data_IF_401796873713
#
_entry.id   IF_401796873713
#
_cell.length_a   1.000
_cell.length_b   1.000
_cell.length_c   1.000
_cell.angle_alpha   90.00
_cell.angle_beta   90.00
_cell.angle_gamma   90.00
#
_symmetry.space_group_name_H-M   'P 1'
#
loop_
_entity.id
_entity.type
_entity.pdbx_description
1 polymer ?
#
# COMPACT_ATOMS: atom_id res chain seq x y z
N UNK A 1 21.11 15.77 -14.99
CA UNK A 1 20.15 14.53 -14.25
C UNK A 1 18.74 15.90 -14.99
N UNK A 2 18.04 15.00 -15.38
CA UNK A 2 16.72 15.61 -15.77
C UNK A 2 15.09 15.82 -14.85
N UNK A 3 15.48 17.26 -14.22
CA UNK A 3 14.59 17.70 -13.38
C UNK A 3 13.30 17.77 -14.34
N UNK A 4 13.05 17.05 -14.25
CA UNK A 4 11.07 16.61 -14.37
C UNK A 4 10.42 17.28 -13.78
N UNK A 5 9.51 18.57 -14.55
CA UNK A 5 8.74 19.12 -13.47
C UNK A 5 7.52 17.94 -13.28
N UNK A 6 7.22 18.01 -12.01
CA UNK A 6 6.33 16.94 -11.10
C UNK A 6 5.24 18.00 -10.60
N UNK A 7 3.92 17.58 -12.22
CA UNK A 7 2.64 18.48 -11.67
C UNK A 7 1.66 17.88 -10.90
N UNK A 8 0.94 18.92 -9.84
CA UNK A 8 0.09 18.57 -9.14
C UNK A 8 -0.70 17.87 -9.69
N UNK A 9 -1.27 16.54 -9.40
CA UNK A 9 -2.32 15.48 -10.14
C UNK A 9 -2.95 15.13 -8.70
N UNK A 10 -3.97 15.78 -8.48
CA UNK A 10 -5.43 15.72 -7.30
C UNK A 10 -6.46 14.74 -8.06
N UNK A 11 -6.97 14.58 -8.14
CA UNK A 11 -8.74 13.99 -8.79
C UNK A 11 -9.81 14.18 -8.19
N UNK A 12 -10.84 14.37 -8.33
CA UNK A 12 -12.17 14.27 -7.94
C UNK A 12 -12.72 12.87 -8.53
N UNK A 13 -14.00 13.34 -8.23
CA UNK A 13 -15.13 11.87 -8.46
C UNK A 13 -15.29 12.41 -9.91
N UNK A 14 -15.40 11.30 -10.79
CA UNK A 14 -15.80 11.85 -12.08
C UNK A 14 -14.27 12.23 -13.06
N UNK A 15 -13.21 12.72 -13.01
CA UNK A 15 -12.52 12.97 -13.73
C UNK A 15 -11.81 11.68 -13.75
N UNK A 16 -10.39 11.72 -14.89
CA UNK A 16 -9.77 10.61 -15.45
C UNK A 16 -8.57 10.66 -15.42
N UNK A 17 -7.92 9.29 -14.38
CA UNK A 17 -6.32 9.56 -14.40
C UNK A 17 -5.66 8.87 -15.87
N UNK A 18 -4.53 9.30 -16.02
CA UNK A 18 -4.03 9.07 -17.54
C UNK A 18 -5.12 9.03 -18.63
N UNK A 19 -5.81 9.63 -18.90
CA UNK A 19 -7.06 9.00 -19.82
C UNK A 19 -8.02 8.25 -19.70
N UNK A 20 -7.37 7.07 -18.70
CA UNK A 20 -7.83 5.31 -18.62
C UNK A 20 -8.65 5.13 -17.55
N UNK A 21 -8.53 5.78 -16.33
CA UNK A 21 -9.30 5.56 -15.32
C UNK A 21 -9.95 6.30 -14.72
N UNK A 22 -11.02 6.53 -14.90
CA UNK A 22 -12.14 7.33 -13.90
C UNK A 22 -12.53 7.06 -12.37
N UNK A 23 -11.99 8.37 -12.06
CA UNK A 23 -12.24 8.14 -10.09
C UNK A 23 -13.61 8.01 -10.28
N UNK A 24 -13.99 7.03 -8.88
CA UNK A 24 -15.70 6.95 -8.73
C UNK A 24 -15.56 7.40 -7.03
N UNK A 25 -14.50 6.70 -6.55
CA UNK A 25 -14.17 7.25 -5.08
C UNK A 25 -13.01 7.66 -4.62
N UNK A 26 -12.58 8.32 -3.32
CA UNK A 26 -11.39 8.23 -3.08
C UNK A 26 -11.60 7.22 -1.38
N UNK A 27 -10.98 6.50 -1.67
CA UNK A 27 -10.52 5.28 -0.97
C UNK A 27 -9.96 5.57 0.52
N UNK A 28 -8.68 6.13 -0.07
CA UNK A 28 -7.64 6.62 1.53
C UNK A 28 -6.59 7.87 1.21
N UNK A 29 -5.99 8.23 1.93
CA UNK A 29 -5.08 9.26 1.75
C UNK A 29 -4.26 8.87 2.70
N UNK A 30 -3.05 9.42 2.37
CA UNK A 30 -1.41 8.62 3.20
C UNK A 30 -0.87 9.65 3.20
N UNK A 31 0.54 9.87 3.97
CA UNK A 31 1.36 11.17 3.97
C UNK A 31 1.85 11.26 2.29
N UNK A 32 2.15 10.68 1.50
CA UNK A 32 2.60 10.67 0.28
C UNK A 32 1.84 9.99 -1.06
N UNK A 33 0.49 9.69 -0.70
CA UNK A 33 -0.18 8.71 -1.71
C UNK A 33 -1.49 9.40 -2.04
N UNK A 34 -2.46 9.05 -2.47
CA UNK A 34 -3.79 9.01 -2.49
C UNK A 34 -4.28 7.70 -3.00
N UNK A 35 -5.46 6.63 -2.80
CA UNK A 35 -5.55 5.82 -3.08
C UNK A 35 -7.13 5.97 -3.77
N UNK A 36 -7.79 5.70 -5.06
CA UNK A 36 -9.03 6.02 -5.41
C UNK A 36 -9.62 4.29 -5.85
N UNK A 37 -10.67 4.42 -5.89
CA UNK A 37 -11.78 3.46 -6.27
C UNK A 37 -11.75 4.21 -8.06
N UNK A 38 -10.99 3.77 -8.63
CA UNK A 38 -11.49 3.68 -9.83
C UNK A 38 -12.09 2.67 -11.50
N UNK A 39 -12.64 3.14 -12.35
CA UNK A 39 -13.63 1.85 -13.17
C UNK A 39 -12.51 2.56 -15.19
N UNK A 40 -12.35 0.99 -14.94
CA UNK A 40 -11.84 1.57 -16.49
C UNK A 40 -12.62 1.43 -17.98
N UNK A 41 -12.73 1.52 -19.04
CA UNK A 41 -13.73 1.70 -20.26
C UNK A 41 -14.59 0.50 -20.40
N UNK A 42 -14.57 -0.88 -19.34
CA UNK A 42 -15.23 -1.86 -19.60
C UNK A 42 -16.17 -2.01 -18.27
N UNK A 43 -15.71 -0.81 -17.48
CA UNK A 43 -16.55 -0.32 -16.22
C UNK A 43 -15.92 -1.78 -15.06
N UNK A 44 -15.01 -2.00 -15.23
CA UNK A 44 -14.35 -2.44 -14.22
C UNK A 44 -13.72 -1.72 -13.10
N UNK A 45 -13.91 -2.52 -11.69
CA UNK A 45 -13.42 -1.84 -10.51
C UNK A 45 -11.92 -2.06 -10.48
N UNK A 46 -11.51 -1.04 -10.13
CA UNK A 46 -9.69 -1.33 -9.48
C UNK A 46 -9.90 -0.27 -8.41
N UNK A 47 -8.56 -0.52 -7.57
CA UNK A 47 -7.87 0.49 -6.60
C UNK A 47 -6.36 0.90 -7.03
N UNK A 48 -6.42 2.15 -7.28
CA UNK A 48 -5.33 2.85 -7.49
C UNK A 48 -4.47 3.83 -7.02
N UNK A 49 -3.76 3.49 -6.50
CA UNK A 49 -2.73 4.16 -5.73
C UNK A 49 -1.73 5.28 -6.10
N UNK A 50 -1.80 6.19 -5.97
CA UNK A 50 -1.30 7.40 -6.78
C UNK A 50 -0.04 8.26 -5.67
N UNK A 51 0.88 8.35 -6.32
CA UNK A 51 1.97 8.66 -5.47
C UNK A 51 2.28 10.47 -5.58
N UNK A 52 2.19 11.07 -4.64
CA UNK A 52 1.98 12.38 -4.62
C UNK A 52 3.13 13.22 -4.50
N UNK A 53 4.38 12.90 -5.84
CA UNK A 53 5.87 13.30 -5.95
C UNK A 53 5.43 14.80 -5.54
N UNK A 54 4.67 15.52 -6.42
CA UNK A 54 4.94 17.28 -5.77
C UNK A 54 4.67 17.88 -4.58
N UNK A 55 4.50 16.93 -3.65
CA UNK A 55 4.52 16.97 -1.92
C UNK A 55 5.62 16.68 -1.94
N UNK A 56 6.16 16.26 -1.92
CA UNK A 56 7.69 15.08 -1.25
C UNK A 56 8.76 16.10 -1.60
N UNK A 57 9.98 16.39 -0.85
CA UNK A 57 10.93 17.35 -0.98
C UNK A 57 11.74 16.41 -2.07
N UNK A 58 12.45 17.00 -3.00
CA UNK A 58 13.43 16.51 -4.26
C UNK A 58 14.35 14.71 -3.59
N UNK A 59 14.95 15.30 -2.66
CA UNK A 59 15.69 14.69 -2.02
C UNK A 59 15.50 12.91 -1.54
N UNK A 60 13.95 13.18 -0.90
CA UNK A 60 13.57 11.93 -0.70
C UNK A 60 12.80 11.39 -2.13
N UNK A 61 12.21 11.77 -3.24
CA UNK A 61 11.98 11.34 -4.17
C UNK A 61 12.49 10.05 -4.66
N UNK A 62 13.09 10.08 -5.22
CA UNK A 62 14.20 8.90 -5.70
C UNK A 62 14.17 7.44 -5.16
N UNK A 63 14.32 7.80 -3.49
CA UNK A 63 14.20 6.27 -2.60
C UNK A 63 12.89 6.02 -2.00
N UNK A 64 11.67 6.92 -2.41
CA UNK A 64 10.10 6.86 -2.24
C UNK A 64 9.83 6.20 -3.67
N UNK A 65 10.07 6.51 -4.75
CA UNK A 65 10.16 5.87 -6.27
C UNK A 65 10.20 4.92 -6.18
N UNK A 66 11.71 4.23 -5.89
CA UNK A 66 12.21 2.76 -5.77
C UNK A 66 11.07 1.89 -4.70
N UNK A 67 10.70 2.08 -3.89
CA UNK A 67 10.04 1.75 -2.59
C UNK A 67 8.37 1.50 -3.71
N UNK A 68 8.19 2.81 -3.97
CA UNK A 68 6.85 2.34 -4.83
C UNK A 68 6.92 1.20 -5.63
N UNK A 69 7.82 1.14 -6.59
CA UNK A 69 8.10 0.21 -7.61
C UNK A 69 8.23 -1.43 -7.01
N UNK A 70 8.99 -1.26 -5.95
CA UNK A 70 9.10 -2.62 -4.78
C UNK A 70 7.80 -3.05 -4.56
N UNK A 71 6.84 -1.95 -4.19
CA UNK A 71 5.16 -2.30 -3.70
C UNK A 71 4.40 -2.83 -5.02
N UNK A 72 4.54 -2.51 -6.14
CA UNK A 72 4.41 -3.00 -7.72
C UNK A 72 4.80 -4.56 -7.19
N UNK A 73 5.86 -4.54 -7.46
CA UNK A 73 6.40 -5.81 -7.95
C UNK A 73 6.39 -6.68 -6.77
N UNK A 74 6.10 -6.79 -5.29
CA UNK A 74 5.76 -7.64 -4.46
C UNK A 74 4.19 -7.26 -4.56
N UNK A 75 3.59 -6.60 -5.01
CA UNK A 75 1.60 -7.23 -5.76
C UNK A 75 1.93 -8.12 -6.43
N UNK A 76 3.03 -8.61 -7.47
CA UNK A 76 2.52 -9.54 -8.53
C UNK A 76 3.02 -11.10 -8.21
N UNK A 77 3.38 -10.62 -6.98
CA UNK A 77 3.65 -12.42 -6.27
C UNK A 77 2.27 -13.18 -6.67
N UNK A 78 2.50 -14.69 -7.11
CA UNK A 78 1.21 -15.28 -7.20
C UNK A 78 0.76 -15.88 -6.13
N UNK A 79 -0.20 -15.20 -5.12
CA UNK A 79 -0.81 -15.68 -3.93
C UNK A 79 -2.07 -14.70 -3.55
N UNK A 80 -3.42 -15.76 -4.03
CA UNK A 80 -4.80 -14.96 -3.41
C UNK A 80 -4.93 -14.85 -2.11
N UNK A 81 -4.22 -14.62 -1.13
CA UNK A 81 -3.93 -13.68 -0.12
C UNK A 81 -3.20 -12.88 -0.14
N UNK A 82 -2.38 -12.10 -1.26
CA UNK A 82 -2.00 -10.93 -1.12
C UNK A 82 -2.90 -10.10 -2.17
N UNK A 83 -2.88 -8.99 -2.15
CA UNK A 83 -3.44 -7.78 -3.22
C UNK A 83 -2.86 -7.89 -4.14
N UNK A 84 -3.05 -7.63 -5.75
CA UNK A 84 -2.86 -8.14 -6.44
C UNK A 84 -2.45 -6.78 -7.76
N UNK A 85 -1.31 -6.33 -7.35
CA UNK A 85 -1.01 -4.97 -8.70
C UNK A 85 -1.27 -5.78 -10.14
N UNK A 86 -1.46 -5.16 -10.70
CA UNK A 86 -2.28 -5.29 -12.24
C UNK A 86 -1.52 -4.18 -13.09
N UNK A 87 -1.25 -2.92 -12.95
CA UNK A 87 -0.40 -2.43 -13.79
C UNK A 87 0.22 -1.26 -13.20
N UNK A 88 0.94 -0.45 -14.17
CA UNK A 88 1.90 0.74 -13.42
C UNK A 88 1.95 1.52 -14.01
N UNK A 89 1.94 3.08 -13.82
CA UNK A 89 2.09 3.98 -14.73
C UNK A 89 2.46 5.38 -14.07
N UNK A 90 2.55 6.15 -15.12
CA UNK A 90 2.94 7.79 -14.57
C UNK A 90 2.04 8.84 -15.12
N UNK A 91 1.03 9.74 -14.11
CA UNK A 91 0.29 10.69 -14.80
C UNK A 91 1.30 12.40 -14.00
N UNK A 92 1.40 13.50 -14.99
CA UNK A 92 2.16 14.35 -14.28
C UNK A 92 3.77 14.29 -13.58
N UNK A 93 4.17 12.89 -14.32
CA UNK A 93 5.46 12.90 -13.70
C UNK A 93 5.45 12.10 -12.59
N UNK A 94 4.15 11.59 -11.76
CA UNK A 94 3.51 11.02 -11.05
C UNK A 94 3.64 9.76 -10.74
N UNK A 95 3.72 8.25 -10.56
CA UNK A 95 3.84 7.39 -10.50
C UNK A 95 2.64 6.40 -9.85
N UNK A 96 1.65 5.56 -10.54
CA UNK A 96 0.46 5.07 -9.82
C UNK A 96 0.54 4.10 -9.87
N UNK A 97 0.31 2.90 -8.84
CA UNK A 97 0.12 1.47 -9.06
C UNK A 97 -1.59 1.39 -9.48
N UNK A 98 -1.74 0.23 -10.00
CA UNK A 98 -3.77 -0.52 -10.17
C UNK A 98 -3.41 -1.60 -10.05
N UNK A 99 -4.02 -2.05 -8.86
CA UNK A 99 -4.24 -3.11 -7.82
C UNK A 99 -5.69 -3.48 -8.05
N UNK A 100 -6.35 -4.57 -7.82
CA UNK A 100 -7.45 -5.60 -7.67
C UNK A 100 -8.38 -4.53 -6.89
N UNK A 101 -9.54 -4.35 -6.86
CA UNK A 101 -10.35 -3.80 -5.80
C UNK A 101 -10.79 -4.88 -4.92
N UNK A 102 -10.75 -4.34 -3.59
CA UNK A 102 -10.92 -5.42 -2.58
C UNK A 102 -13.11 -4.46 -1.99
N UNK A 103 -13.71 -5.24 -2.43
CA UNK A 103 -14.99 -4.74 -1.96
C UNK A 103 -15.52 -5.00 -0.47
N UNK A 104 -14.96 -5.74 -0.14
CA UNK A 104 -15.55 -6.52 1.61
C UNK A 104 -14.48 -5.49 2.59
N UNK A 105 -14.08 -4.50 2.40
CA UNK A 105 -13.34 -3.74 3.43
C UNK A 105 -12.20 -3.78 4.26
N UNK A 106 -12.09 -3.88 5.13
CA UNK A 106 -10.89 -4.07 5.87
C UNK A 106 -10.99 -4.88 6.99
N UNK A 107 -10.41 -5.38 8.38
CA UNK A 107 -10.13 -6.21 8.97
C UNK A 107 -10.42 -5.74 10.09
N UNK A 108 -10.80 -4.19 10.27
CA UNK A 108 -11.18 -3.61 11.51
C UNK A 108 -12.43 -3.86 12.27
N UNK A 109 -13.36 -3.96 11.49
CA UNK A 109 -14.84 -4.67 12.04
C UNK A 109 -14.89 -6.06 12.54
N UNK A 110 -13.41 -7.03 11.93
CA UNK A 110 -13.38 -8.03 13.21
C UNK A 110 -12.84 -7.96 13.99
N UNK A 111 -12.62 -6.49 14.94
CA UNK A 111 -11.78 -6.17 16.00
C UNK A 111 -12.67 -6.79 17.05
N UNK A 112 -12.23 -7.60 18.19
CA UNK A 112 -13.71 -7.84 19.40
C UNK A 112 -14.79 -8.79 19.05
N UNK A 113 -15.05 -9.03 17.85
CA UNK A 113 -16.56 -9.49 17.26
C UNK A 113 -16.75 -10.79 17.82
N UNK A 114 -16.09 -11.27 18.43
CA UNK A 114 -15.81 -12.70 18.19
C UNK A 114 -16.37 -13.87 16.97
N UNK A 115 -16.36 -13.10 16.07
CA UNK A 115 -16.55 -13.61 14.54
C UNK A 115 -15.72 -15.41 14.62
N UNK A 116 -16.48 -16.30 14.63
CA UNK A 116 -16.34 -17.77 13.63
C UNK A 116 -15.53 -17.76 12.55
N UNK A 117 -15.15 -16.42 12.12
CA UNK A 117 -14.80 -16.45 10.67
C UNK A 117 -12.58 -16.14 11.03
N UNK A 118 -12.63 -15.58 12.28
CA UNK A 118 -11.49 -14.90 12.72
C UNK A 118 -10.35 -16.39 12.62
N UNK A 119 -10.65 -17.58 12.90
CA UNK A 119 -9.43 -18.73 12.65
C UNK A 119 -9.36 -18.62 11.21
N UNK A 120 -10.53 -18.84 10.22
CA UNK A 120 -10.22 -18.76 8.42
C UNK A 120 -9.35 -17.40 8.15
N UNK A 121 -9.45 -16.32 8.86
CA UNK A 121 -8.60 -15.00 8.30
C UNK A 121 -7.27 -15.34 8.86
N UNK A 122 -6.99 -14.99 9.91
CA UNK A 122 -5.68 -15.74 10.47
C UNK A 122 -4.66 -16.69 9.61
N UNK A 123 -5.67 -18.23 9.22
CA UNK A 123 -5.06 -18.92 8.56
C UNK A 123 -4.38 -18.30 7.18
N UNK A 124 -5.61 -17.50 6.00
CA UNK A 124 -5.05 -16.64 4.84
C UNK A 124 -4.32 -15.53 4.73
N UNK A 125 -4.08 -15.09 6.45
CA UNK A 125 -3.02 -13.80 6.53
C UNK A 125 -1.39 -14.71 6.96
N UNK A 126 -1.13 -15.92 7.43
CA UNK A 126 -0.34 -16.48 7.71
C UNK A 126 0.43 -17.31 6.44
N UNK A 127 -0.47 -17.68 5.36
CA UNK A 127 -0.23 -18.26 3.92
C UNK A 127 0.41 -16.93 2.93
N UNK A 128 -0.44 -15.49 3.31
CA UNK A 128 -0.08 -14.48 2.68
C UNK A 128 1.20 -14.12 2.97
N UNK A 129 1.59 -13.73 4.46
CA UNK A 129 2.65 -13.89 5.46
C UNK A 129 4.06 -15.07 4.32
N UNK A 130 3.34 -16.27 4.58
CA UNK A 130 4.45 -17.00 3.76
C UNK A 130 4.77 -16.67 3.07
N UNK A 131 4.02 -16.82 1.81
CA UNK A 131 4.28 -16.22 0.48
C UNK A 131 5.16 -15.41 0.13
N UNK A 132 5.34 -14.28 1.36
CA UNK A 132 6.29 -12.98 1.01
C UNK A 132 7.73 -13.65 1.67
N UNK A 133 7.38 -14.33 2.67
CA UNK A 133 8.73 -14.69 2.93
C UNK A 133 9.68 -16.00 2.34
N UNK A 134 8.74 -16.75 2.21
CA UNK A 134 9.52 -17.26 1.04
C UNK A 134 10.79 -16.47 -0.28
N UNK A 135 10.27 -15.59 -0.41
CA UNK A 135 11.01 -14.55 -1.59
C UNK A 135 11.73 -13.22 -0.70
N UNK A 136 12.16 -13.92 0.18
CA UNK A 136 13.01 -13.11 1.24
C UNK A 136 12.62 -11.55 1.64
N UNK A 137 10.65 -11.22 0.99
CA UNK A 137 10.32 -10.11 1.56
C UNK A 137 9.41 -9.70 2.80
N UNK A 138 9.28 -9.37 3.70
CA UNK A 138 8.99 -8.86 4.93
C UNK A 138 7.86 -7.66 5.06
N UNK A 139 6.61 -7.84 5.51
CA UNK A 139 5.56 -7.03 5.43
C UNK A 139 5.79 -5.56 6.17
N UNK A 140 6.05 -5.69 7.56
CA UNK A 140 6.60 -4.61 7.71
C UNK A 140 5.42 -3.35 8.77
N UNK A 141 4.12 -3.59 8.01
CA UNK A 141 3.18 -3.06 8.05
C UNK A 141 2.14 -3.79 8.31
N UNK A 142 2.10 -4.77 9.06
CA UNK A 142 1.25 -5.14 9.30
C UNK A 142 0.25 -4.87 10.58
N UNK A 143 -1.44 -4.48 9.99
CA UNK A 143 -2.09 -3.90 10.72
C UNK A 143 -3.61 -4.22 10.38
N UNK A 144 -4.75 -4.06 10.76
CA UNK A 144 -6.21 -4.79 9.92
C UNK A 144 -6.58 -3.50 9.04
N UNK A 145 -6.16 -2.68 8.83
CA UNK A 145 -6.49 -1.48 7.98
C UNK A 145 -6.01 -2.70 6.63
N UNK A 146 -4.49 -3.01 6.68
CA UNK A 146 -3.79 -3.96 5.14
C UNK A 146 -4.19 -5.01 5.23
N UNK A 147 -4.97 -5.66 5.86
CA UNK A 147 -5.64 -6.79 5.74
C UNK A 147 -7.09 -6.66 4.90
N UNK A 148 -7.39 -7.08 3.59
CA UNK A 148 -8.61 -6.32 2.75
C UNK A 148 -9.20 -7.65 2.51
N UNK A 149 -10.93 -7.44 2.36
CA UNK A 149 -11.63 -8.57 2.04
C UNK A 149 -12.02 -8.49 0.19
N UNK A 150 -11.41 -9.40 -0.16
CA UNK A 150 -12.01 -10.04 -1.78
C UNK A 150 -13.49 -9.80 -2.24
N UNK A 151 -14.31 -9.24 -2.93
CA UNK A 151 -15.28 -9.76 -3.55
C UNK A 151 -15.64 -11.34 -3.14
N UNK A 152 -14.94 -12.09 -2.96
CA UNK A 152 -15.43 -13.67 -2.88
C UNK A 152 -15.16 -14.19 -0.88
N UNK A 153 -14.93 -12.92 -0.14
CA UNK A 153 -14.52 -12.89 1.13
C UNK A 153 -13.47 -13.47 1.80
N UNK A 154 -12.15 -13.52 0.42
CA UNK A 154 -10.75 -13.68 0.67
C UNK A 154 -10.07 -12.64 1.49
N UNK A 155 -9.39 -13.18 2.60
CA UNK A 155 -8.29 -11.59 3.27
C UNK A 155 -7.43 -11.83 2.49
N UNK A 156 -6.72 -10.57 1.74
CA UNK A 156 -5.45 -10.25 1.28
C UNK A 156 -4.80 -9.68 1.94
N UNK A 157 -3.33 -9.59 1.53
CA UNK A 157 -2.76 -8.74 2.29
C UNK A 157 -2.41 -7.39 1.22
N UNK A 158 -2.41 -5.96 2.21
CA UNK A 158 -1.72 -5.15 1.00
C UNK A 158 -1.14 -3.96 1.93
N UNK A 159 -0.83 -2.59 0.87
CA UNK A 159 0.33 -2.12 1.20
C UNK A 159 1.87 -2.38 1.51
N UNK A 160 2.46 -3.02 0.83
CA UNK A 160 3.73 -3.67 0.85
C UNK A 160 4.45 -2.60 0.69
N UNK A 161 4.45 -1.38 0.38
CA UNK A 161 5.29 0.02 0.53
C UNK A 161 6.32 -0.04 1.50
N UNK A 162 6.19 -0.81 3.08
CA UNK A 162 7.18 -0.63 3.95
C UNK A 162 7.51 -2.02 3.75
N UNK A 163 7.76 -3.29 2.71
CA UNK A 163 8.20 -4.81 2.43
C UNK A 163 9.71 -4.34 2.73
N UNK A 164 9.97 -5.11 3.57
CA UNK A 164 11.54 -4.21 3.22
C UNK A 164 12.46 -5.55 2.50
N UNK A 165 13.30 -6.29 2.03
CA UNK A 165 14.35 -6.95 1.43
C UNK A 165 15.10 -7.93 2.50
N UNK A 166 15.04 -8.74 3.28
CA UNK A 166 15.69 -9.70 4.65
C UNK A 166 16.68 -8.84 4.57
N UNK A 167 17.33 -8.69 3.53
CA UNK A 167 19.51 -8.52 2.97
C UNK A 167 19.84 -7.05 3.38
N UNK A 168 19.21 -6.24 2.76
CA UNK A 168 19.20 -4.50 3.09
C UNK A 168 18.63 -4.63 4.52
N UNK A 169 19.93 -4.18 5.25
CA UNK A 169 19.46 -3.26 6.58
C UNK A 169 19.47 -1.89 5.96
N UNK A 170 17.76 -1.43 6.63
CA UNK A 170 17.08 -0.29 6.42
C UNK A 170 17.77 0.67 7.27
N UNK A 171 18.74 1.45 6.85
CA UNK A 171 19.46 2.49 6.95
C UNK A 171 18.02 3.87 6.99
N UNK A 172 17.29 3.61 7.43
CA UNK A 172 16.04 4.68 7.86
C UNK A 172 15.67 5.71 8.86
N UNK A 173 16.93 6.04 9.08
CA UNK A 173 16.36 7.34 10.34
C UNK A 173 16.47 8.56 10.36
N UNK A 174 15.50 8.64 8.54
CA UNK A 174 15.57 10.38 8.41
C UNK A 174 14.44 10.21 7.25
N UNK A 175 13.86 9.28 6.77
CA UNK A 175 12.66 9.88 5.58
C UNK A 175 11.41 10.16 6.47
N UNK A 176 10.69 9.72 7.63
CA UNK A 176 9.79 10.28 8.68
C UNK A 176 9.89 11.25 9.99
N UNK A 177 10.37 12.29 9.02
CA UNK A 177 10.98 13.68 9.58
C UNK A 177 9.37 13.94 10.44
N UNK A 178 8.53 13.90 10.67
CA UNK A 178 7.36 14.06 11.94
C UNK A 178 6.50 13.03 12.43
N UNK A 179 6.61 13.47 14.10
CA UNK A 179 5.99 12.82 15.09
C UNK A 179 4.40 12.02 14.88
N UNK A 180 3.66 13.06 14.24
CA UNK A 180 2.42 13.46 14.07
C UNK A 180 0.92 12.02 13.34
N UNK A 181 1.71 10.93 12.81
CA UNK A 181 0.97 10.02 11.99
C UNK A 181 1.32 9.00 12.73
N UNK A 182 1.95 8.73 14.04
CA UNK A 182 2.42 7.41 14.07
C UNK A 182 1.61 6.75 15.49
N UNK A 183 0.52 7.42 15.91
CA UNK A 183 -0.18 6.95 17.20
C UNK A 183 -0.81 5.43 16.81
N UNK A 184 -1.45 5.61 15.35
CA UNK A 184 -2.31 4.02 15.30
C UNK A 184 -1.07 2.72 14.95
N UNK A 185 -0.28 3.03 14.47
CA UNK A 185 0.43 2.08 13.91
C UNK A 185 1.40 1.67 14.63
N UNK A 186 2.11 2.66 15.82
CA UNK A 186 2.60 1.80 17.64
C UNK A 186 1.83 0.49 17.59
N UNK A 187 1.15 0.25 17.66
CA UNK A 187 0.09 -0.56 18.36
C UNK A 187 0.21 -2.09 17.71
N UNK A 188 1.07 -2.40 16.64
CA UNK A 188 0.83 -3.17 15.84
C UNK A 188 2.56 -3.39 15.32
N UNK A 189 3.31 -2.17 15.65
CA UNK A 189 4.81 -2.28 15.69
C UNK A 189 5.13 -3.67 16.58
N UNK A 190 6.32 -4.47 16.05
CA UNK A 190 6.94 -5.43 16.71
C UNK A 190 8.36 -4.78 17.78
N UNK A 191 8.72 -4.78 19.21
CA UNK A 191 10.03 -4.37 19.79
C UNK A 191 11.05 -3.72 18.83
N UNK A 192 11.79 -4.44 18.31
CA UNK A 192 12.79 -4.50 17.37
C UNK A 192 12.41 -2.78 17.01
N UNK A 193 11.44 -2.78 16.12
CA UNK A 193 10.99 -1.51 15.26
C UNK A 193 10.76 -0.34 16.31
N UNK A 194 10.24 -0.46 17.29
CA UNK A 194 9.89 0.51 18.28
C UNK A 194 11.33 0.63 18.97
N UNK A 195 12.28 -0.11 19.15
CA UNK A 195 13.18 0.39 19.95
C UNK A 195 14.66 1.13 18.67
N UNK A 196 14.46 0.46 17.11
CA UNK A 196 15.05 1.38 16.34
C UNK A 196 14.20 2.81 16.61
N UNK A 197 13.36 2.90 16.05
CA UNK A 197 12.87 4.94 16.48
C UNK A 197 13.25 5.43 17.55
N UNK A 198 13.85 4.85 18.88
CA UNK A 198 13.74 5.52 19.85
C UNK A 198 15.54 5.44 19.88
N UNK A 199 15.95 4.72 19.27
CA UNK A 199 18.11 4.73 19.06
C UNK A 199 18.62 4.23 20.29
N UNK A 200 17.40 3.11 20.71
CA UNK A 200 18.11 2.05 21.60
C UNK A 200 18.68 0.67 20.72
#
# INVERSE_FOLDING_TARGET
MNNRTVDRCDYNVGEYINNRYRVSQTLGEGSFGKVYRVTDSASKDYALKLLRLWEVPPEIRKPLMERFEMEFKTGQIDCDYLVRSLDYGTVGGNPYIVMEYCSGGDLTPYLGSGSSKIPLICQQILIGLHALHTRGKVHRGLKPENVLFKSNGIAALTDFGIAGDRNKRMTERNIFGKPNQIFGTYAYMPPEQVNRMRGE
#
